data_IF_168833360554
#
_entry.id   IF_168833360554
#
_cell.length_a   1.000
_cell.length_b   1.000
_cell.length_c   1.000
_cell.angle_alpha   90.00
_cell.angle_beta   90.00
_cell.angle_gamma   90.00
#
_symmetry.space_group_name_H-M   'P 1'
#
loop_
_entity.id
_entity.type
_entity.pdbx_description
1 polymer ?
#
# COMPACT_ATOMS: atom_id res chain seq x y z
N UNK A 1 -68.45 -6.16 35.53
CA UNK A 1 -67.37 -6.21 34.26
C UNK A 1 -67.23 -5.47 33.48
N UNK A 2 -67.65 -4.24 32.86
CA UNK A 2 -67.65 -3.01 32.12
C UNK A 2 -66.02 -2.22 32.21
N UNK A 3 -65.61 -2.23 33.49
CA UNK A 3 -64.38 -1.15 34.29
C UNK A 3 -63.16 -2.40 34.09
N UNK A 4 -63.07 -3.74 33.86
CA UNK A 4 -62.10 -4.70 33.55
C UNK A 4 -61.17 -4.53 32.25
N UNK A 5 -62.47 -4.15 31.43
CA UNK A 5 -62.26 -4.66 29.55
C UNK A 5 -61.27 -3.70 29.43
N UNK A 6 -61.36 -1.93 29.84
CA UNK A 6 -59.97 -1.12 29.50
C UNK A 6 -58.89 -0.94 30.00
N UNK A 7 -58.86 -1.81 31.40
CA UNK A 7 -57.58 -2.13 31.86
C UNK A 7 -57.20 -3.13 31.15
N UNK A 8 -57.23 -4.05 30.92
CA UNK A 8 -56.91 -5.25 29.95
C UNK A 8 -56.52 -4.92 28.69
N UNK A 9 -57.06 -3.77 27.95
CA UNK A 9 -56.52 -3.41 27.16
C UNK A 9 -55.19 -2.60 27.19
N UNK A 10 -55.63 -1.87 28.13
CA UNK A 10 -54.40 -0.68 28.26
C UNK A 10 -52.69 -1.71 28.48
N UNK A 11 -52.82 -2.83 29.43
CA UNK A 11 -52.14 -3.18 29.73
C UNK A 11 -51.75 -4.33 28.91
N UNK A 12 -52.23 -4.91 27.59
CA UNK A 12 -51.84 -5.40 26.83
C UNK A 12 -51.39 -4.46 25.31
N UNK A 13 -51.71 -2.84 25.80
CA UNK A 13 -50.80 -2.26 24.54
C UNK A 13 -49.41 -2.09 25.15
N UNK A 14 -49.47 -1.47 26.60
CA UNK A 14 -47.96 -1.31 26.94
C UNK A 14 -47.25 -2.66 26.99
N UNK A 15 -47.76 -3.62 27.07
CA UNK A 15 -46.75 -4.74 26.48
C UNK A 15 -46.89 -4.90 25.28
N UNK A 16 -47.68 -4.41 23.81
CA UNK A 16 -47.09 -4.94 23.05
C UNK A 16 -46.09 -3.57 22.49
N UNK A 17 -46.32 -2.34 23.18
CA UNK A 17 -45.26 -1.66 22.75
C UNK A 17 -43.91 -1.81 23.67
N UNK A 18 -43.79 -2.36 24.44
CA UNK A 18 -42.46 -2.98 25.11
C UNK A 18 -41.85 -4.06 24.59
N UNK A 19 -42.61 -4.83 23.98
CA UNK A 19 -42.08 -5.77 23.28
C UNK A 19 -41.88 -5.57 21.80
N UNK A 20 -42.20 -4.42 21.06
CA UNK A 20 -42.02 -3.32 20.44
C UNK A 20 -40.46 -2.97 20.47
N UNK A 21 -40.10 -2.72 21.54
CA UNK A 21 -38.78 -1.44 21.80
C UNK A 21 -37.98 -2.65 22.00
N UNK A 22 -38.20 -3.55 22.80
CA UNK A 22 -37.29 -4.96 22.83
C UNK A 22 -37.01 -5.06 21.34
N UNK A 23 -37.92 -5.50 20.51
CA UNK A 23 -37.46 -6.12 19.01
C UNK A 23 -36.86 -5.02 18.45
N UNK A 24 -37.36 -4.09 18.26
CA UNK A 24 -36.66 -2.98 18.11
C UNK A 24 -34.79 -2.57 18.46
N UNK A 25 -34.37 -2.81 19.45
CA UNK A 25 -33.47 -3.20 20.10
C UNK A 25 -32.69 -4.45 19.54
N UNK A 26 -32.77 -5.39 19.57
CA UNK A 26 -32.53 -6.32 19.29
C UNK A 26 -32.31 -6.34 17.32
N UNK A 27 -33.49 -5.87 16.92
CA UNK A 27 -32.53 -5.46 15.64
C UNK A 27 -31.77 -4.85 15.25
N UNK A 28 -31.88 -3.56 16.00
CA UNK A 28 -30.71 -2.23 15.79
C UNK A 28 -29.22 -2.93 15.91
N UNK A 29 -29.20 -3.92 16.91
CA UNK A 29 -27.95 -4.31 16.93
C UNK A 29 -27.81 -5.57 15.77
N UNK A 30 -28.20 -5.89 15.31
CA UNK A 30 -27.94 -6.73 13.96
C UNK A 30 -27.92 -5.63 12.61
N UNK A 31 -28.68 -4.39 12.42
CA UNK A 31 -28.54 -3.69 11.70
C UNK A 31 -27.21 -3.02 11.17
N UNK A 32 -26.41 -3.61 10.17
CA UNK A 32 -25.28 -2.69 9.62
C UNK A 32 -25.05 -0.75 9.80
N UNK A 33 -24.01 -0.63 10.08
CA UNK A 33 -23.75 0.64 10.12
C UNK A 33 -23.50 1.46 8.82
N UNK A 34 -23.79 2.49 8.82
CA UNK A 34 -23.29 3.45 7.71
C UNK A 34 -22.45 4.45 7.60
N UNK A 35 -22.01 4.59 9.13
CA UNK A 35 -20.68 5.18 9.44
C UNK A 35 -19.34 5.00 8.05
N UNK A 36 -18.91 5.57 7.68
CA UNK A 36 -17.86 5.78 7.11
C UNK A 36 -16.74 6.19 7.80
N UNK A 37 -15.60 5.31 7.41
CA UNK A 37 -13.84 5.53 7.85
C UNK A 37 -13.56 6.56 7.59
N UNK A 38 -12.41 7.28 8.28
CA UNK A 38 -11.88 8.55 7.89
C UNK A 38 -10.51 7.77 7.45
N UNK A 39 -10.05 7.91 6.19
CA UNK A 39 -9.14 7.49 5.65
C UNK A 39 -7.90 7.34 5.92
N UNK A 40 -7.60 8.83 6.32
CA UNK A 40 -6.42 9.29 6.79
C UNK A 40 -6.30 8.52 8.27
N UNK A 41 -7.22 8.24 9.05
CA UNK A 41 -7.06 7.80 10.53
C UNK A 41 -6.97 6.49 10.46
N UNK A 42 -7.49 5.46 9.11
CA UNK A 42 -7.21 3.97 8.75
C UNK A 42 -5.73 3.74 8.07
N UNK A 43 -5.58 4.79 7.61
CA UNK A 43 -3.69 4.97 7.45
C UNK A 43 -2.89 5.17 7.90
N UNK A 44 -3.25 6.18 9.11
CA UNK A 44 -2.41 6.58 9.94
C UNK A 44 -1.43 7.87 9.42
N UNK A 45 -2.22 8.31 8.59
CA UNK A 45 -1.21 9.56 7.34
C UNK A 45 -1.89 10.82 7.77
N UNK A 46 -1.42 11.58 7.83
CA UNK A 46 -1.82 13.59 7.79
C UNK A 46 -0.70 14.14 6.36
N UNK A 47 -1.56 15.24 6.30
CA UNK A 47 -0.94 16.02 5.13
C UNK A 47 -0.76 15.69 3.82
N UNK A 48 0.75 15.88 3.86
CA UNK A 48 1.33 15.02 2.21
C UNK A 48 1.99 13.53 2.76
N UNK A 49 1.57 12.99 3.71
CA UNK A 49 2.16 11.83 3.54
C UNK A 49 1.36 11.10 3.30
N UNK A 50 1.85 9.64 2.69
CA UNK A 50 1.23 8.85 1.48
C UNK A 50 1.54 6.99 2.86
N UNK A 51 0.93 6.39 2.68
CA UNK A 51 0.83 5.23 3.34
C UNK A 51 1.21 4.06 2.39
N UNK A 52 2.43 3.57 2.95
CA UNK A 52 2.83 2.50 2.13
C UNK A 52 2.65 0.78 2.69
N UNK A 53 1.69 0.32 1.32
CA UNK A 53 1.05 -0.50 1.74
C UNK A 53 1.98 -1.72 0.51
N UNK A 54 2.29 -2.98 1.52
CA UNK A 54 3.30 -4.02 0.77
C UNK A 54 2.89 -5.33 0.77
N UNK A 55 2.51 -5.79 0.11
CA UNK A 55 1.56 -7.17 -0.36
C UNK A 55 0.81 -7.26 0.48
N UNK A 56 -0.13 -6.44 0.65
CA UNK A 56 -1.41 -5.73 1.40
C UNK A 56 -1.01 -5.73 2.72
N UNK A 57 -0.14 -5.60 3.47
CA UNK A 57 0.21 -4.95 4.35
C UNK A 57 0.80 -3.63 4.65
N UNK A 58 0.36 -3.01 5.57
CA UNK A 58 0.63 -1.54 5.78
C UNK A 58 2.01 -1.16 6.71
N UNK A 59 2.67 -0.34 6.31
CA UNK A 59 4.27 -0.54 6.56
C UNK A 59 4.23 0.83 7.45
N UNK A 60 5.28 0.71 8.86
CA UNK A 60 5.53 1.72 9.23
C UNK A 60 6.01 3.26 9.12
N UNK A 61 6.93 3.04 8.10
CA UNK A 61 7.43 3.95 7.12
C UNK A 61 6.31 4.71 5.92
N UNK A 62 6.22 5.95 5.86
CA UNK A 62 5.82 6.39 4.84
C UNK A 62 5.90 6.94 3.73
N UNK A 63 5.54 7.45 2.79
CA UNK A 63 6.07 8.07 1.43
C UNK A 63 5.36 9.87 1.42
N UNK A 64 6.18 10.20 0.69
CA UNK A 64 5.62 11.65 0.40
C UNK A 64 4.81 12.04 -0.83
N UNK A 65 3.34 12.86 -0.68
CA UNK A 65 2.85 13.50 -1.63
C UNK A 65 3.28 14.57 -2.07
N UNK A 66 3.88 15.20 -3.10
CA UNK A 66 4.57 16.70 -3.55
C UNK A 66 4.28 16.95 -5.19
N UNK A 67 4.34 17.76 -5.56
CA UNK A 67 4.67 18.43 -7.18
C UNK A 67 3.69 17.06 -8.12
N UNK A 68 2.51 16.67 -7.09
CA UNK A 68 1.42 15.59 -8.00
C UNK A 68 2.05 14.20 -8.26
N UNK A 69 2.83 13.92 -7.44
CA UNK A 69 3.73 12.68 -7.31
C UNK A 69 3.60 11.99 -6.06
N UNK A 70 3.45 10.89 -5.83
CA UNK A 70 3.94 9.96 -4.76
C UNK A 70 5.97 9.39 -5.09
N UNK A 71 6.22 10.21 -3.79
CA UNK A 71 7.53 9.37 -3.34
C UNK A 71 7.97 8.78 -2.05
N UNK A 72 8.43 7.88 -2.05
CA UNK A 72 8.93 6.76 -1.36
C UNK A 72 10.35 6.73 -0.70
N UNK A 73 10.71 6.59 0.87
CA UNK A 73 11.86 7.03 1.24
C UNK A 73 13.24 5.72 0.28
N UNK A 74 13.93 5.91 0.40
CA UNK A 74 15.20 5.00 -0.66
C UNK A 74 15.52 3.73 0.62
N UNK A 75 15.47 4.38 2.15
CA UNK A 75 15.66 3.36 2.63
C UNK A 75 14.70 2.56 2.97
N UNK A 76 13.61 2.43 2.71
CA UNK A 76 12.38 1.88 2.51
C UNK A 76 12.51 0.85 1.20
N UNK A 77 12.79 1.43 -0.16
CA UNK A 77 13.21 0.89 -1.16
C UNK A 77 13.71 0.09 -1.13
N UNK A 78 15.29 0.27 -0.70
CA UNK A 78 16.82 -0.49 -0.42
C UNK A 78 15.93 -1.58 0.17
N UNK A 79 14.94 -1.83 1.31
CA UNK A 79 15.05 -3.07 2.31
C UNK A 79 13.91 -3.38 2.11
N UNK A 80 12.90 -3.64 0.48
CA UNK A 80 12.29 -4.37 0.07
C UNK A 80 11.80 -4.25 -1.27
N UNK A 81 12.52 -3.92 -2.09
CA UNK A 81 12.74 -3.76 -3.24
C UNK A 81 13.82 -4.46 -4.52
N UNK A 82 14.49 -3.31 -4.02
CA UNK A 82 15.62 -3.23 -4.93
C UNK A 82 16.84 -2.45 -4.03
N UNK A 83 17.66 -3.40 -3.55
CA UNK A 83 18.99 -2.54 -2.83
C UNK A 83 20.27 -1.91 -3.54
N UNK A 84 19.77 -1.35 -4.70
CA UNK A 84 20.75 -0.93 -5.12
C UNK A 84 21.00 0.36 -5.78
N UNK A 85 20.15 0.95 -5.40
CA UNK A 85 20.06 2.61 -5.06
C UNK A 85 20.91 2.76 -4.15
N UNK A 86 21.65 4.17 -4.38
CA UNK A 86 22.97 3.96 -3.76
C UNK A 86 23.25 6.06 -3.38
N UNK A 87 22.67 6.68 -2.59
CA UNK A 87 22.36 7.51 -2.87
C UNK A 87 24.20 8.57 -1.78
N UNK A 88 24.88 9.05 -2.45
CA UNK A 88 25.87 9.72 -2.06
C UNK A 88 25.76 11.14 -0.96
N UNK A 89 26.01 10.97 0.05
CA UNK A 89 25.63 12.35 0.97
C UNK A 89 26.94 13.27 0.90
N UNK A 90 28.09 13.21 0.20
CA UNK A 90 29.05 13.94 -0.09
C UNK A 90 28.61 14.83 -1.28
N UNK A 91 28.35 13.92 -2.38
CA UNK A 91 28.37 14.58 -3.61
C UNK A 91 26.40 15.15 -4.25
N UNK A 92 25.55 14.72 -3.15
CA UNK A 92 24.18 15.05 -3.16
C UNK A 92 23.47 14.52 -4.41
N UNK A 93 24.11 13.33 -4.69
CA UNK A 93 23.99 12.23 -6.06
C UNK A 93 23.65 10.67 -5.88
N UNK A 94 22.23 10.30 -6.22
CA UNK A 94 21.91 9.24 -6.36
C UNK A 94 22.52 8.17 -7.39
N UNK A 95 23.29 7.24 -6.97
CA UNK A 95 23.70 6.50 -8.37
C UNK A 95 23.07 5.56 -8.51
N UNK A 96 22.87 4.64 -9.58
CA UNK A 96 22.00 2.99 -9.77
C UNK A 96 23.07 2.83 -10.67
N UNK A 97 23.88 1.46 -10.80
CA UNK A 97 24.77 1.18 -11.61
C UNK A 97 24.27 -0.04 -12.13
N UNK A 98 23.89 -0.24 -13.76
CA UNK A 98 23.85 -1.02 -14.70
C UNK A 98 24.91 -1.95 -15.15
N UNK A 99 24.73 -3.12 -15.96
CA UNK A 99 25.62 -3.67 -16.09
C UNK A 99 26.93 -3.11 -17.39
N UNK A 100 26.06 -2.10 -18.00
CA UNK A 100 27.01 -1.14 -19.01
C UNK A 100 27.17 0.02 -18.77
N UNK A 101 26.25 0.93 -17.65
CA UNK A 101 26.53 2.54 -17.54
C UNK A 101 25.90 2.55 -16.19
N UNK A 102 26.02 3.46 -15.48
CA UNK A 102 25.67 4.29 -13.98
C UNK A 102 25.06 5.45 -14.38
N UNK A 103 24.15 5.15 -13.61
CA UNK A 103 22.90 6.01 -13.56
C UNK A 103 22.55 7.20 -12.76
N UNK A 104 22.87 8.37 -12.79
CA UNK A 104 23.49 9.40 -11.86
C UNK A 104 22.11 10.25 -11.99
N UNK A 105 21.43 10.90 -10.87
CA UNK A 105 20.16 11.89 -10.49
C UNK A 105 20.52 12.66 -9.37
N UNK A 106 20.63 13.86 -9.24
CA UNK A 106 20.51 14.76 -8.69
C UNK A 106 18.74 15.84 -7.87
N UNK A 107 18.69 16.44 -7.19
CA UNK A 107 17.63 16.65 -6.85
C UNK A 107 17.32 17.89 -7.69
N UNK A 108 17.92 17.73 -8.92
CA UNK A 108 17.57 18.96 -10.27
C UNK A 108 16.93 18.40 -11.50
N UNK A 109 17.80 16.76 -11.07
CA UNK A 109 16.82 15.68 -12.15
C UNK A 109 15.38 15.75 -12.19
N UNK A 110 14.78 16.02 -13.34
CA UNK A 110 13.44 15.74 -13.92
C UNK A 110 12.75 15.03 -14.69
N UNK A 111 12.08 14.10 -14.31
CA UNK A 111 11.17 13.38 -14.81
C UNK A 111 10.61 13.64 -16.23
N UNK A 112 10.38 13.33 -17.21
CA UNK A 112 9.41 13.46 -18.00
C UNK A 112 8.06 14.26 -18.20
N UNK A 113 7.33 14.26 -16.88
CA UNK A 113 6.61 15.18 -16.63
C UNK A 113 7.06 16.70 -15.77
N UNK A 114 8.09 16.93 -15.62
CA UNK A 114 8.74 18.04 -15.41
C UNK A 114 9.03 18.30 -13.57
N UNK A 115 8.61 17.17 -13.07
CA UNK A 115 8.89 16.83 -11.70
C UNK A 115 10.10 16.52 -11.25
N UNK A 116 10.61 16.65 -9.79
CA UNK A 116 12.07 15.95 -9.46
C UNK A 116 11.85 14.75 -9.23
N UNK A 117 13.03 13.92 -9.53
CA UNK A 117 12.93 12.22 -10.04
C UNK A 117 12.80 12.02 -8.40
N UNK A 118 13.75 13.37 -7.08
CA UNK A 118 13.99 12.66 -6.14
C UNK A 118 14.05 13.88 -4.93
N UNK A 119 13.48 13.63 -4.00
CA UNK A 119 13.21 14.53 -2.84
C UNK A 119 14.43 14.52 -1.94
N UNK A 120 15.18 15.23 -1.38
CA UNK A 120 15.58 15.32 0.16
C UNK A 120 15.01 16.23 0.96
N UNK A 121 14.68 15.47 2.43
CA UNK A 121 14.26 16.19 3.63
C UNK A 121 14.44 15.62 4.77
N UNK A 122 14.62 15.86 5.51
CA UNK A 122 14.88 15.45 7.10
C UNK A 122 16.51 14.56 6.88
N UNK A 123 17.02 15.05 5.90
CA UNK A 123 18.47 13.86 5.84
C UNK A 123 17.94 12.64 5.31
N UNK A 124 16.78 12.35 4.82
CA UNK A 124 15.99 11.15 3.73
C UNK A 124 15.92 11.35 2.42
N UNK A 125 16.24 10.27 1.58
CA UNK A 125 16.04 10.81 0.33
C UNK A 125 14.66 10.09 -0.09
N UNK A 126 13.50 10.17 -1.19
CA UNK A 126 12.69 9.84 -1.07
C UNK A 126 12.92 9.41 -3.14
N UNK A 127 12.57 8.83 -3.38
CA UNK A 127 12.22 8.39 -4.58
C UNK A 127 10.73 8.21 -5.68
N UNK A 128 10.78 8.79 -6.85
CA UNK A 128 9.51 8.58 -6.79
C UNK A 128 9.03 6.94 -7.84
N UNK A 129 7.59 7.10 -7.48
CA UNK A 129 7.28 6.14 -7.95
C UNK A 129 7.53 5.40 -9.42
N UNK A 130 7.98 6.16 -10.43
CA UNK A 130 8.51 5.78 -12.00
C UNK A 130 9.72 5.67 -11.65
N UNK A 131 10.61 5.98 -10.94
CA UNK A 131 12.30 5.71 -10.93
C UNK A 131 12.25 4.39 -10.70
N UNK A 132 11.15 4.09 -9.01
CA UNK A 132 11.29 2.64 -8.27
C UNK A 132 10.86 1.96 -10.00
N UNK A 133 9.51 2.13 -10.27
CA UNK A 133 9.11 1.05 -10.98
C UNK A 133 10.07 0.40 -12.40
N UNK A 134 10.92 1.71 -12.66
CA UNK A 134 11.88 1.24 -13.78
C UNK A 134 13.20 0.36 -13.33
N UNK A 135 13.39 0.35 -12.21
CA UNK A 135 14.36 -0.83 -11.45
C UNK A 135 13.87 -1.75 -10.88
N UNK A 136 12.58 -1.94 -10.32
CA UNK A 136 12.29 -3.26 -9.78
C UNK A 136 11.34 -3.64 -10.39
N UNK A 137 10.96 -5.25 -10.07
CA UNK A 137 10.29 -5.87 -10.73
C UNK A 137 9.04 -6.47 -9.44
N UNK A 138 8.11 -4.89 -9.29
CA UNK A 138 6.87 -5.11 -8.58
C UNK A 138 5.78 -4.66 -9.03
N UNK A 139 4.92 -4.58 -9.14
CA UNK A 139 3.53 -4.00 -9.13
C UNK A 139 3.32 -2.66 -7.97
N UNK A 140 3.26 -1.52 -8.66
CA UNK A 140 3.16 -0.11 -8.40
C UNK A 140 1.49 0.35 -8.04
N UNK A 141 0.32 0.43 -7.59
CA UNK A 141 -0.20 1.34 -7.91
C UNK A 141 -0.50 2.32 -6.81
N UNK A 142 -0.78 3.64 -6.89
CA UNK A 142 -0.92 4.97 -6.48
C UNK A 142 -2.23 5.45 -6.49
N UNK A 143 -2.93 5.75 -5.08
CA UNK A 143 -4.35 6.35 -5.07
C UNK A 143 -4.17 7.52 -4.22
N UNK A 144 -3.85 8.49 -4.78
CA UNK A 144 -2.92 10.12 -4.43
C UNK A 144 -4.53 11.09 -4.70
N UNK A 145 -5.49 10.60 -4.51
CA UNK A 145 -6.54 11.51 -4.57
C UNK A 145 -7.29 11.25 -3.49
N UNK A 146 -7.85 12.43 -2.68
CA UNK A 146 -8.37 12.51 -1.51
C UNK A 146 -7.68 12.41 0.16
N UNK A 147 -8.62 12.14 1.02
CA UNK A 147 -7.90 11.77 2.45
C UNK A 147 -6.97 10.07 2.14
N UNK A 148 -6.26 9.99 2.81
CA UNK A 148 -5.91 8.90 3.27
C UNK A 148 -4.72 8.45 1.76
N UNK A 149 -3.94 8.86 1.14
CA UNK A 149 -3.16 8.92 0.48
C UNK A 149 -2.21 7.59 0.82
N UNK A 150 -2.42 6.69 -0.12
CA UNK A 150 -1.63 5.51 -0.31
C UNK A 150 -1.31 4.96 -1.70
N UNK A 151 0.17 4.42 -1.65
CA UNK A 151 0.32 3.36 -2.77
C UNK A 151 0.57 1.75 -2.39
N UNK A 152 -0.09 1.13 -2.96
CA UNK A 152 0.35 -0.52 -3.51
C UNK A 152 0.94 -1.16 -3.74
N UNK A 153 1.76 -1.52 -3.12
CA UNK A 153 2.95 -2.51 -3.75
C UNK A 153 3.32 -3.72 -3.62
N UNK A 154 3.22 -4.75 -4.43
CA UNK A 154 2.83 -6.04 -4.50
C UNK A 154 3.81 -6.89 -5.45
N UNK A 155 4.54 -7.77 -4.84
CA UNK A 155 5.17 -8.65 -5.51
C UNK A 155 4.28 -9.38 -6.64
N UNK A 156 5.13 -9.75 -7.82
CA UNK A 156 4.47 -10.11 -8.76
C UNK A 156 4.36 -11.97 -8.35
N UNK A 157 3.09 -12.54 -8.81
CA UNK A 157 2.98 -14.02 -8.55
C UNK A 157 1.40 -14.34 -8.44
N UNK A 158 1.11 -15.65 -8.29
CA UNK A 158 -0.30 -16.12 -7.92
C UNK A 158 -0.91 -15.72 -6.90
N UNK A 159 -2.03 -14.74 -6.84
CA UNK A 159 -3.32 -14.03 -6.22
C UNK A 159 -4.55 -15.39 -5.77
N UNK A 160 -5.12 -15.29 -4.73
CA UNK A 160 -6.45 -15.54 -4.74
C UNK A 160 -7.07 -14.33 -5.12
N UNK A 161 -8.67 -14.43 -6.02
CA UNK A 161 -9.25 -13.34 -5.80
C UNK A 161 -10.60 -14.00 -5.92
N UNK A 162 -11.35 -13.26 -5.73
CA UNK A 162 -12.59 -13.38 -5.95
C UNK A 162 -13.85 -12.20 -6.35
N UNK A 163 -15.42 -12.58 -6.70
CA UNK A 163 -15.82 -11.80 -7.73
C UNK A 163 -17.07 -11.24 -6.45
N UNK A 164 -17.48 -10.15 -6.56
CA UNK A 164 -18.32 -9.63 -5.44
C UNK A 164 -19.97 -10.13 -6.18
N UNK A 165 -20.30 -10.47 -5.46
CA UNK A 165 -22.06 -11.39 -6.13
C UNK A 165 -23.00 -10.25 -5.81
N UNK A 166 -23.20 -9.41 -5.09
CA UNK A 166 -23.96 -8.35 -4.69
C UNK A 166 -23.26 -6.86 -4.38
N UNK A 167 -24.13 -5.45 -4.36
CA UNK A 167 -23.22 -4.55 -3.81
C UNK A 167 -22.93 -4.64 -2.30
N UNK A 168 -21.95 -4.59 -1.92
CA UNK A 168 -21.92 -4.75 -0.72
C UNK A 168 -20.68 -3.22 0.07
N UNK A 169 -20.27 -3.56 1.35
CA UNK A 169 -18.84 -2.81 1.86
C UNK A 169 -17.95 -3.52 2.38
N UNK A 170 -16.84 -2.78 2.37
CA UNK A 170 -15.47 -3.01 2.36
C UNK A 170 -15.34 -2.29 4.22
N UNK A 171 -15.37 -2.57 5.08
CA UNK A 171 -14.98 -2.44 6.59
C UNK A 171 -13.81 -2.90 7.09
N UNK A 172 -13.62 -1.93 8.15
CA UNK A 172 -12.04 -1.91 8.83
C UNK A 172 -11.94 -3.38 9.41
N UNK A 173 -13.27 -3.47 10.17
CA UNK A 173 -12.74 -5.26 11.04
C UNK A 173 -14.17 -5.90 10.33
N UNK A 174 -14.07 -7.37 10.52
CA UNK A 174 -15.43 -8.06 10.39
C UNK A 174 -15.83 -7.96 11.26
N UNK A 175 -17.35 -7.01 11.06
CA UNK A 175 -18.14 -7.33 11.41
C UNK A 175 -19.25 -6.17 11.02
N UNK A 176 -20.87 -6.51 11.04
CA UNK A 176 -21.80 -4.97 10.41
C UNK A 176 -21.77 -4.38 10.84
N UNK A 177 -21.08 -3.74 12.26
CA UNK A 177 -20.86 -2.67 12.81
C UNK A 177 -19.59 -1.80 12.47
N UNK A 178 -18.71 -2.24 12.40
CA UNK A 178 -17.42 -1.90 11.83
C UNK A 178 -18.02 -0.93 10.83
N UNK A 179 -16.86 0.27 10.82
CA UNK A 179 -17.08 1.68 9.92
C UNK A 179 -16.86 0.85 8.15
N UNK A 180 -17.45 1.82 7.66
CA UNK A 180 -17.27 1.31 5.75
C UNK A 180 -16.13 2.70 5.55
N UNK A 181 -14.95 1.19 4.89
CA UNK A 181 -13.97 1.87 4.14
C UNK A 181 -14.18 2.27 2.94
N UNK A 182 -14.85 1.67 1.76
CA UNK A 182 -15.28 1.67 0.11
C UNK A 182 -16.54 0.80 0.07
N UNK A 183 -17.47 1.17 -0.88
CA UNK A 183 -18.24 0.60 -1.69
C UNK A 183 -17.56 -0.36 -2.15
N UNK A 184 -18.19 -1.64 -2.38
CA UNK A 184 -18.10 -2.68 -3.60
C UNK A 184 -19.11 -2.98 -4.25
N UNK A 185 -18.87 -2.66 -5.27
CA UNK A 185 -20.25 -2.83 -6.96
C UNK A 185 -20.01 -4.63 -7.16
N UNK A 186 -21.56 -5.12 -7.56
CA UNK A 186 -21.74 -6.18 -8.30
C UNK A 186 -20.43 -6.39 -9.53
N UNK A 187 -19.58 -7.41 -9.15
CA UNK A 187 -18.92 -7.98 -10.45
C UNK A 187 -17.33 -7.44 -10.03
N UNK A 188 -17.01 -6.43 -9.06
CA UNK A 188 -15.76 -6.04 -8.60
C UNK A 188 -15.40 -7.16 -8.94
N UNK A 189 -13.85 -7.69 -8.69
CA UNK A 189 -13.26 -8.11 -8.48
C UNK A 189 -11.73 -8.14 -7.31
N UNK A 190 -11.48 -8.34 -6.06
CA UNK A 190 -10.84 -8.62 -4.90
C UNK A 190 -10.13 -9.55 -5.00
N UNK A 191 -8.66 -8.70 -4.18
CA UNK A 191 -8.14 -9.76 -3.61
C UNK A 191 -8.21 -10.58 -2.60
N UNK A 192 -8.19 -11.69 -2.32
CA UNK A 192 -8.38 -12.81 -1.06
C UNK A 192 -7.32 -12.68 -0.28
N UNK A 193 -7.23 -11.95 0.96
CA UNK A 193 -5.95 -12.19 1.66
C UNK A 193 -5.75 -12.67 2.80
N UNK A 194 -6.93 -12.99 2.86
CA UNK A 194 -7.32 -14.39 4.57
C UNK A 194 -8.91 -14.64 4.54
N UNK A 195 -9.14 -15.89 5.17
CA UNK A 195 -10.32 -16.19 4.71
C UNK A 195 -10.77 -16.72 6.30
N UNK A 196 -11.97 -16.15 6.40
CA UNK A 196 -12.27 -16.74 8.06
C UNK A 196 -13.68 -16.72 8.13
N UNK A 197 -13.89 -17.58 9.12
CA UNK A 197 -15.60 -18.04 9.12
C UNK A 197 -16.41 -17.90 8.36
N UNK A 198 -16.78 -15.97 8.61
CA UNK A 198 -17.74 -15.44 7.79
C UNK A 198 -17.79 -13.83 7.40
N UNK A 199 -16.12 -13.58 7.54
CA UNK A 199 -15.35 -12.76 6.99
C UNK A 199 -14.03 -13.10 5.88
N UNK A 200 -13.98 -12.66 5.05
CA UNK A 200 -12.54 -12.33 4.19
C UNK A 200 -11.83 -11.19 4.51
N UNK A 201 -10.55 -10.85 4.75
CA UNK A 201 -9.73 -9.96 4.59
C UNK A 201 -9.42 -9.83 2.98
N UNK A 202 -9.76 -8.79 2.60
CA UNK A 202 -9.81 -8.95 0.81
C UNK A 202 -9.15 -7.16 0.71
N UNK A 203 -8.38 -7.08 -0.51
CA UNK A 203 -7.76 -5.84 -0.78
C UNK A 203 -8.84 -5.35 -2.51
N UNK A 204 -9.73 -4.49 -1.96
CA UNK A 204 -10.61 -3.92 -3.33
C UNK A 204 -9.22 -3.08 -4.55
N UNK A 205 -10.61 -2.89 -5.97
CA UNK A 205 -9.48 -2.29 -6.76
C UNK A 205 -9.15 -0.70 -6.48
N UNK A 206 -10.44 0.10 -5.89
CA UNK A 206 -9.69 0.87 -5.26
C UNK A 206 -8.65 0.91 -4.29
N UNK A 207 -7.14 -0.04 -3.87
CA UNK A 207 -6.66 0.19 -3.32
C UNK A 207 -7.30 0.01 -1.98
N UNK A 208 -7.85 -0.42 -0.95
CA UNK A 208 -8.56 -0.16 -0.08
C UNK A 208 -8.08 -1.43 0.82
N UNK A 209 -7.73 -1.94 1.99
CA UNK A 209 -7.49 -3.13 2.45
C UNK A 209 -8.74 -3.07 3.54
N UNK A 210 -9.30 -4.17 4.04
CA UNK A 210 -10.41 -4.54 4.42
C UNK A 210 -11.20 -5.83 4.75
N UNK A 211 -12.64 -6.12 5.69
CA UNK A 211 -13.30 -7.06 5.40
C UNK A 211 -14.27 -7.11 5.01
N UNK A 212 -14.87 -8.10 4.24
CA UNK A 212 -15.62 -8.18 3.19
C UNK A 212 -16.89 -9.92 3.97
N UNK A 213 -18.30 -10.16 3.89
CA UNK A 213 -18.69 -10.92 4.07
C UNK A 213 -18.73 -12.41 3.64
N UNK A 214 -18.55 -13.44 3.56
CA UNK A 214 -17.69 -14.23 2.60
C UNK A 214 -19.54 -14.61 1.80
N UNK A 215 -20.18 -14.41 2.92
CA UNK A 215 -21.65 -14.62 1.66
C UNK A 215 -21.98 -13.97 0.35
N UNK A 216 -21.00 -12.57 0.29
CA UNK A 216 -20.66 -11.44 -0.87
C UNK A 216 -20.04 -11.81 -1.72
N UNK A 217 -18.88 -12.91 -1.62
CA UNK A 217 -18.04 -13.01 -2.42
C UNK A 217 -18.36 -14.28 -3.49
N UNK A 218 -17.83 -14.57 -4.44
CA UNK A 218 -17.82 -15.78 -5.19
C UNK A 218 -16.79 -16.95 -4.34
N UNK A 219 -16.84 -18.04 -5.42
CA UNK A 219 -16.35 -18.75 -5.01
C UNK A 219 -14.60 -18.13 -5.20
N UNK A 220 -13.43 -18.75 -4.33
CA UNK A 220 -11.76 -18.19 -4.58
C UNK A 220 -11.52 -18.78 -5.66
N UNK A 221 -10.97 -18.03 -6.50
CA UNK A 221 -10.29 -18.11 -7.87
C UNK A 221 -8.21 -18.24 -7.62
N UNK A 222 -7.64 -19.22 -7.90
CA UNK A 222 -5.75 -18.47 -8.13
C UNK A 222 -5.50 -17.86 -9.30
N UNK A 223 -5.34 -16.21 -9.50
CA UNK A 223 -4.92 -15.56 -10.77
C UNK A 223 -4.04 -15.75 -10.83
N UNK A 224 -2.65 -15.79 -11.80
CA UNK A 224 -1.63 -15.60 -12.18
C UNK A 224 -1.34 -13.65 -12.06
N UNK A 225 -0.40 -13.16 -11.35
CA UNK A 225 -0.31 -11.79 -12.35
C UNK A 225 1.42 -12.08 -12.69
N UNK A 226 1.50 -10.98 -13.43
CA UNK A 226 3.11 -10.42 -14.24
C UNK A 226 3.25 -9.24 -14.55
N UNK A 227 4.66 -8.93 -14.39
CA UNK A 227 5.20 -7.64 -15.03
C UNK A 227 5.98 -8.09 -16.14
N UNK A 228 6.15 -6.71 -17.14
CA UNK A 228 6.93 -6.90 -18.00
C UNK A 228 8.66 -6.04 -17.48
N UNK A 229 8.92 -7.09 -16.33
CA UNK A 229 10.39 -5.84 -15.63
C UNK A 229 11.39 -7.02 -16.74
N UNK A 230 12.67 -6.52 -17.10
CA UNK A 230 13.69 -7.34 -17.81
C UNK A 230 14.27 -6.91 -16.68
N UNK A 231 15.09 -7.77 -16.18
CA UNK A 231 16.26 -7.45 -15.23
C UNK A 231 17.33 -7.70 -15.47
N UNK A 232 18.48 -6.70 -15.44
CA UNK A 232 19.98 -6.36 -15.90
C UNK A 232 20.54 -7.60 -15.92
N UNK A 233 21.16 -8.33 -16.12
CA UNK A 233 21.95 -9.29 -16.54
C UNK A 233 23.47 -8.59 -16.04
N UNK A 234 23.99 -8.66 -14.99
CA UNK A 234 25.35 -8.72 -14.48
C UNK A 234 26.11 -10.06 -14.81
N UNK A 235 27.47 -9.91 -15.84
CA UNK A 235 28.16 -10.56 -15.74
C UNK A 235 29.42 -10.38 -14.79
N UNK A 236 29.35 -11.58 -14.19
CA UNK A 236 30.80 -11.75 -13.40
C UNK A 236 31.75 -11.82 -14.17
N UNK A 237 33.02 -11.24 -14.35
CA UNK A 237 34.04 -11.21 -14.70
C UNK A 237 34.65 -12.13 -13.90
N UNK A 238 35.32 -13.54 -14.19
CA UNK A 238 36.03 -14.36 -13.42
C UNK A 238 37.24 -14.22 -14.15
N UNK A 239 38.87 -13.64 -13.64
CA UNK A 239 39.95 -13.55 -13.72
C UNK A 239 40.52 -14.86 -13.58
N UNK A 240 41.27 -15.03 -14.79
CA UNK A 240 41.78 -16.76 -14.27
C UNK A 240 43.45 -15.82 -13.88
N UNK A 241 44.13 -16.05 -12.68
CA UNK A 241 45.46 -15.57 -12.37
C UNK A 241 45.49 -14.76 -10.77
N UNK A 242 46.42 -14.51 -10.98
CA UNK A 242 46.80 -13.87 -9.79
C UNK A 242 46.52 -12.16 -10.07
N UNK A 243 45.98 -11.62 -8.80
CA UNK A 243 45.28 -10.29 -9.22
C UNK A 243 46.06 -9.53 -8.03
N UNK A 244 46.97 -8.63 -8.45
CA UNK A 244 47.38 -8.06 -7.20
C UNK A 244 46.79 -6.54 -7.55
N UNK A 245 46.48 -6.29 -6.19
CA UNK A 245 45.39 -4.98 -5.72
C UNK A 245 46.69 -4.08 -5.40
N UNK A 246 46.85 -2.64 -6.07
CA UNK A 246 47.33 -1.61 -4.93
C UNK A 246 46.92 -0.64 -4.38
N UNK A 247 47.22 -0.33 -2.93
CA UNK A 247 46.91 0.71 -2.77
C UNK A 247 46.99 2.24 -2.78
N UNK A 248 47.13 3.25 -3.51
CA UNK A 248 48.18 4.44 -3.15
C UNK A 248 46.79 5.38 -2.22
N UNK A 249 47.12 6.02 -0.97
CA UNK A 249 46.80 7.01 -0.53
C UNK A 249 47.47 8.18 -0.84
N UNK A 250 46.56 9.05 -1.24
CA UNK A 250 47.12 10.56 -2.04
C UNK A 250 46.44 11.44 -0.51
N UNK A 251 47.66 11.87 0.49
CA UNK A 251 47.77 12.60 1.57
C UNK A 251 47.80 13.89 0.91
N UNK A 252 48.32 14.38 0.00
CA UNK A 252 48.62 15.83 -0.47
C UNK A 252 47.90 15.96 -1.96
N UNK A 253 47.44 17.40 -2.20
CA UNK A 253 46.98 17.84 -3.96
C UNK A 253 48.59 17.81 -4.84
N UNK A 254 49.86 17.16 -4.18
CA UNK A 254 50.92 17.11 -5.08
C UNK A 254 51.55 15.35 -5.27
N UNK A 255 50.26 15.08 -5.02
CA UNK A 255 50.81 13.21 -4.97
C UNK A 255 51.22 12.99 -6.38
N UNK A 256 52.92 12.20 -6.50
CA UNK A 256 53.00 11.87 -7.88
C UNK A 256 52.15 10.52 -7.98
N UNK A 257 51.66 10.48 -9.35
CA UNK A 257 51.03 9.07 -9.43
C UNK A 257 51.54 8.07 -10.44
N UNK A 258 53.01 8.51 -10.40
CA UNK A 258 53.53 7.93 -11.65
C UNK A 258 53.66 5.99 -10.91
N UNK A 259 53.20 5.44 -11.64
CA UNK A 259 53.60 4.08 -11.26
C UNK A 259 54.45 3.25 -12.53
N UNK A 260 55.34 3.49 -12.10
CA UNK A 260 56.66 2.68 -13.38
C UNK A 260 56.24 1.58 -13.67
N UNK A 261 56.13 0.96 -14.59
CA UNK A 261 55.70 -0.71 -14.90
C UNK A 261 56.77 -1.39 -15.29
#
# INVERSE_FOLDING_TARGET
MKKIVPVLTAVSLIILIAAGFVGFRVLERYMPTKERADLAEVYHVSGDETAIIYNYEQQEQTGIYENGQTYLPISWVNDHTNERFYWDSIEDLLVYALPDQIVYADAETKGSNGAPLLLVKDEEVYLTLGLIANYTDVQIQAFDSGDGKRVLINDWGARNVARVKKNTSLRIKGGVKSKIVTDLGRDDTVTVIDTMEKWSRVASPDGNVGYVENKRLSDVESQKFSGNFEAPVYKSTSMSGKIVLGWHQVTTQDGNNSFDS
#
